data_IF_320145220919
#
_entry.id   IF_320145220919
#
_cell.length_a   1.000
_cell.length_b   1.000
_cell.length_c   1.000
_cell.angle_alpha   90.00
_cell.angle_beta   90.00
_cell.angle_gamma   90.00
#
_symmetry.space_group_name_H-M   'P 1'
#
loop_
_entity.id
_entity.type
_entity.pdbx_description
1 polymer ?
#
# COMPACT_ATOMS: atom_id res chain seq x y z
N UNK A 1 -0.56 15.45 -4.92
CA UNK A 1 0.20 15.50 -6.02
C UNK A 1 0.92 14.37 -6.09
N UNK A 2 1.19 14.12 -7.38
CA UNK A 2 2.05 12.94 -7.90
C UNK A 2 3.27 12.54 -7.65
N UNK A 3 3.40 11.46 -6.95
CA UNK A 3 4.81 11.12 -6.17
C UNK A 3 5.78 10.42 -7.16
N UNK A 4 5.93 11.13 -7.88
CA UNK A 4 6.65 10.35 -9.09
C UNK A 4 7.91 9.75 -9.05
N UNK A 5 8.43 10.70 -8.23
CA UNK A 5 9.83 10.22 -7.76
C UNK A 5 9.69 8.77 -6.95
N UNK A 6 8.79 8.31 -6.13
CA UNK A 6 8.63 7.27 -5.39
C UNK A 6 8.31 5.87 -5.77
N UNK A 7 6.84 6.51 -6.94
CA UNK A 7 6.77 5.60 -8.48
C UNK A 7 7.84 5.07 -8.95
N UNK A 8 8.49 5.66 -9.73
CA UNK A 8 9.65 5.29 -9.81
C UNK A 8 10.84 4.36 -9.65
N UNK A 9 10.64 4.70 -8.12
CA UNK A 9 11.80 3.71 -7.43
C UNK A 9 11.02 2.49 -7.11
N UNK A 10 9.76 1.81 -7.39
CA UNK A 10 9.05 0.70 -7.14
C UNK A 10 9.48 0.41 -8.43
N UNK A 11 8.91 1.12 -9.62
CA UNK A 11 9.39 0.59 -11.43
C UNK A 11 10.48 0.25 -11.31
N UNK A 12 12.12 0.47 -11.03
CA UNK A 12 12.73 0.08 -11.26
C UNK A 12 13.28 -0.86 -10.53
N UNK A 13 12.81 -1.15 -8.90
CA UNK A 13 12.68 -2.29 -8.30
C UNK A 13 12.27 -3.65 -9.04
N UNK A 14 10.97 -3.44 -9.56
CA UNK A 14 10.65 -3.90 -10.09
C UNK A 14 11.39 -4.61 -12.06
N UNK A 15 11.69 -4.04 -12.30
CA UNK A 15 12.43 -3.45 -13.56
C UNK A 15 11.88 -3.60 -14.70
N UNK A 16 11.47 -4.61 -15.16
CA UNK A 16 10.62 -4.58 -16.21
C UNK A 16 9.01 -5.06 -15.96
N UNK A 17 7.80 -5.21 -16.93
CA UNK A 17 6.88 -5.46 -16.96
C UNK A 17 6.78 -6.97 -16.82
N UNK A 18 6.09 -7.47 -16.10
CA UNK A 18 6.02 -9.10 -16.15
C UNK A 18 6.54 -9.61 -15.43
N UNK A 19 7.75 -9.21 -14.75
CA UNK A 19 9.26 -10.17 -13.94
C UNK A 19 8.02 -10.02 -12.71
N UNK A 20 8.63 -11.18 -12.30
CA UNK A 20 7.55 -11.78 -10.85
C UNK A 20 8.95 -11.62 -9.80
N UNK A 21 8.46 -11.03 -8.96
CA UNK A 21 9.14 -10.85 -7.91
C UNK A 21 9.02 -11.44 -6.28
N UNK A 22 9.53 -11.90 -5.59
CA UNK A 22 8.98 -12.11 -4.22
C UNK A 22 9.24 -11.25 -3.52
N UNK A 23 8.14 -10.78 -2.79
CA UNK A 23 7.79 -9.76 -2.12
C UNK A 23 7.66 -10.25 -0.51
N UNK A 24 8.75 -10.22 0.41
CA UNK A 24 8.34 -10.82 2.02
C UNK A 24 7.31 -9.99 2.34
N UNK A 25 6.48 -10.84 3.23
CA UNK A 25 5.52 -10.75 4.42
C UNK A 25 5.68 -10.05 5.49
N UNK A 26 5.03 -9.82 6.39
CA UNK A 26 5.42 -8.76 7.45
C UNK A 26 5.61 -10.34 8.62
N UNK A 27 4.81 -11.15 8.18
CA UNK A 27 5.02 -12.40 9.19
C UNK A 27 6.14 -13.51 8.30
N UNK A 28 7.04 -13.89 9.21
CA UNK A 28 8.07 -14.77 8.96
C UNK A 28 7.88 -15.80 8.00
N UNK A 29 9.07 -15.62 7.42
CA UNK A 29 8.98 -17.22 6.33
C UNK A 29 7.91 -17.22 4.99
N UNK A 30 7.07 -16.14 5.04
CA UNK A 30 6.07 -15.59 3.93
C UNK A 30 6.69 -14.75 3.09
N UNK A 31 5.74 -14.96 1.87
CA UNK A 31 5.92 -13.93 0.57
C UNK A 31 4.70 -14.08 -0.18
N UNK A 32 4.89 -12.50 -1.25
CA UNK A 32 3.46 -13.26 -2.31
C UNK A 32 4.45 -12.76 -3.27
N UNK A 33 3.94 -13.47 -4.59
CA UNK A 33 4.23 -12.77 -5.58
C UNK A 33 3.87 -11.66 -6.03
N UNK A 34 5.15 -11.19 -6.95
CA UNK A 34 4.28 -9.53 -7.36
C UNK A 34 5.08 -9.30 -8.42
N UNK A 35 3.97 -8.52 -9.49
CA UNK A 35 4.56 -8.53 -11.26
C UNK A 35 4.41 -6.86 -11.35
N UNK A 36 5.49 -5.94 -12.14
CA UNK A 36 4.30 -4.64 -12.60
C UNK A 36 3.92 -4.97 -13.74
N UNK A 37 2.83 -4.09 -13.72
CA UNK A 37 1.82 -4.08 -15.12
C UNK A 37 1.61 -2.85 -15.13
N UNK A 38 0.91 -2.47 -16.82
CA UNK A 38 0.48 -1.22 -16.84
C UNK A 38 0.47 -0.40 -16.23
N UNK A 39 -1.04 -0.77 -16.10
CA UNK A 39 -1.96 -0.15 -14.53
C UNK A 39 -1.22 0.32 -13.49
N UNK A 40 -0.50 -0.63 -12.85
CA UNK A 40 0.05 -0.83 -11.15
C UNK A 40 1.39 -2.24 -10.50
N UNK A 41 0.68 -2.73 -10.11
CA UNK A 41 1.54 -3.91 -9.28
C UNK A 41 0.49 -5.24 -9.68
N UNK A 42 0.36 -6.19 -9.99
CA UNK A 42 -0.35 -7.46 -10.08
C UNK A 42 -0.03 -8.18 -8.62
N UNK A 43 -0.32 -8.80 -7.75
CA UNK A 43 -0.25 -9.23 -6.91
C UNK A 43 -1.04 -10.63 -6.65
N UNK A 44 -0.54 -12.01 -6.02
CA UNK A 44 -1.54 -13.31 -6.25
C UNK A 44 -1.95 -13.58 -4.76
N UNK A 45 -1.87 -12.70 -3.68
CA UNK A 45 -2.34 -12.51 -2.36
C UNK A 45 -3.51 -11.76 -2.19
N UNK A 46 -3.94 -11.27 -3.65
CA UNK A 46 -5.28 -10.47 -3.72
C UNK A 46 -6.56 -10.93 -4.59
N UNK A 47 -6.04 -12.34 -4.58
CA UNK A 47 -7.90 -12.84 -5.53
C UNK A 47 -8.19 -12.56 -6.76
N UNK A 48 -9.48 -12.38 -6.56
CA UNK A 48 -10.01 -11.59 -7.34
C UNK A 48 -9.72 -10.29 -8.32
N UNK A 49 -9.39 -9.07 -7.19
CA UNK A 49 -8.58 -7.94 -7.45
C UNK A 49 -6.84 -7.61 -7.29
N UNK A 50 -6.32 -8.93 -7.94
CA UNK A 50 -5.11 -8.77 -7.80
C UNK A 50 -4.57 -7.50 -8.46
N UNK A 51 -4.82 -6.18 -8.68
CA UNK A 51 -3.80 -5.01 -9.48
C UNK A 51 -4.12 -3.89 -7.85
N UNK A 52 -2.89 -3.67 -7.58
CA UNK A 52 -2.69 -2.38 -6.84
C UNK A 52 -2.30 -1.27 -8.27
N UNK A 53 -3.30 -0.57 -8.52
CA UNK A 53 -3.42 0.90 -9.46
C UNK A 53 -1.73 1.90 -8.80
N UNK A 54 -1.42 2.07 -10.09
CA UNK A 54 -0.27 3.43 -9.28
C UNK A 54 -0.56 4.63 -8.58
N UNK A 55 -2.36 4.74 -8.48
CA UNK A 55 -2.82 5.79 -7.66
C UNK A 55 -2.56 5.40 -6.21
N UNK A 56 -3.26 3.89 -5.82
CA UNK A 56 -2.78 3.21 -4.42
C UNK A 56 -1.49 3.89 -4.26
N UNK A 57 -0.18 3.66 -4.50
CA UNK A 57 1.34 4.44 -4.47
C UNK A 57 1.26 5.13 -4.24
N UNK A 58 1.16 6.00 -4.86
CA UNK A 58 0.99 7.37 -5.31
C UNK A 58 0.24 8.24 -3.74
N UNK A 59 -1.53 7.53 -3.37
CA UNK A 59 -2.08 8.13 -2.38
C UNK A 59 -0.99 7.93 -0.97
N UNK A 60 -0.62 6.38 -0.75
CA UNK A 60 0.09 5.59 0.20
C UNK A 60 1.36 6.67 0.78
N UNK A 61 1.71 7.07 -0.34
CA UNK A 61 2.86 8.09 -0.29
C UNK A 61 2.85 9.34 0.29
N UNK A 62 1.51 9.91 -0.46
CA UNK A 62 1.43 11.38 -0.42
C UNK A 62 0.82 11.28 0.82
N UNK A 63 0.32 10.26 1.87
CA UNK A 63 -0.05 10.43 3.27
C UNK A 63 0.67 10.46 3.74
N UNK A 64 2.02 9.59 3.57
CA UNK A 64 3.18 9.56 4.45
C UNK A 64 3.86 10.79 4.55
N UNK A 65 3.96 11.52 2.97
CA UNK A 65 5.15 12.51 2.93
C UNK A 65 4.28 13.71 3.43
N UNK A 66 3.12 13.90 3.65
CA UNK A 66 1.92 14.62 4.62
C UNK A 66 1.91 14.85 5.80
N UNK A 67 2.48 13.59 6.60
CA UNK A 67 2.77 13.69 7.84
C UNK A 67 3.98 13.83 8.40
N UNK A 68 5.01 13.34 7.48
CA UNK A 68 6.68 13.81 7.22
C UNK A 68 7.13 12.56 7.69
N UNK A 69 8.76 13.30 7.32
CA UNK A 69 9.68 12.14 7.05
C UNK A 69 9.66 11.38 8.71
N UNK A 70 9.84 10.02 8.63
CA UNK A 70 10.37 9.26 10.51
C UNK A 70 8.85 9.55 11.26
N UNK A 71 8.16 10.03 10.58
CA UNK A 71 6.44 10.01 11.61
C UNK A 71 5.97 8.47 11.24
N UNK A 72 5.10 8.13 12.44
CA UNK A 72 4.89 7.11 12.02
C UNK A 72 3.27 7.50 11.45
N UNK A 73 3.02 6.50 10.40
CA UNK A 73 1.53 6.65 9.95
C UNK A 73 0.26 5.02 10.07
N UNK A 74 -0.26 5.28 10.82
CA UNK A 74 -1.22 3.92 10.94
C UNK A 74 -1.88 3.73 10.01
N UNK A 75 -1.67 2.23 9.81
CA UNK A 75 -1.73 1.17 8.58
C UNK A 75 -3.29 1.19 7.99
N UNK A 76 -4.06 0.83 9.19
CA UNK A 76 -5.70 0.58 9.06
C UNK A 76 -5.70 -0.80 8.86
N UNK A 77 -7.00 -1.09 9.07
CA UNK A 77 -7.34 -2.36 8.90
C UNK A 77 -9.18 -2.88 8.12
N UNK A 78 -9.18 -3.23 7.29
CA UNK A 78 -10.40 -3.17 6.52
C UNK A 78 -10.93 -4.60 6.88
N UNK A 79 -10.35 -5.30 7.54
CA UNK A 79 -10.89 -6.83 8.05
C UNK A 79 -11.94 -6.76 8.46
N UNK A 80 -12.01 -6.15 9.74
CA UNK A 80 -13.32 -5.88 10.39
C UNK A 80 -13.54 -4.58 10.91
N UNK A 81 -13.34 -3.81 9.90
CA UNK A 81 -13.59 -2.22 10.73
C UNK A 81 -14.21 -1.36 8.85
N UNK A 82 -15.04 -1.19 9.46
CA UNK A 82 -15.89 -0.04 8.28
C UNK A 82 -14.76 1.06 8.04
N UNK A 83 -15.07 1.68 6.81
CA UNK A 83 -14.20 3.01 6.80
C UNK A 83 -14.64 4.42 7.72
N UNK A 84 -13.71 5.08 8.43
CA UNK A 84 -13.95 5.85 9.79
C UNK A 84 -14.07 5.09 11.12
N UNK A 85 -14.08 3.90 11.20
CA UNK A 85 -14.02 3.23 12.38
C UNK A 85 -12.91 3.82 13.23
N UNK A 86 -12.54 3.56 14.42
CA UNK A 86 -11.24 3.51 14.97
C UNK A 86 -10.16 2.69 14.58
N UNK A 87 -10.58 1.30 13.88
CA UNK A 87 -9.40 0.22 13.81
C UNK A 87 -9.06 0.45 11.98
N UNK A 88 -9.69 1.58 11.22
CA UNK A 88 -10.02 2.32 9.98
C UNK A 88 -10.16 3.77 9.63
N UNK A 89 -9.58 5.01 10.23
CA UNK A 89 -9.44 5.48 10.32
C UNK A 89 -9.13 6.61 8.93
N UNK A 90 -9.87 7.56 8.52
CA UNK A 90 -9.53 8.17 6.99
C UNK A 90 -8.09 8.76 7.15
N UNK A 91 -7.05 8.98 8.33
CA UNK A 91 -5.61 9.11 8.00
C UNK A 91 -4.85 8.48 8.30
N UNK A 92 -5.91 6.66 8.31
CA UNK A 92 -4.97 5.45 7.95
C UNK A 92 -4.76 5.14 6.62
N UNK A 93 -2.73 4.48 6.70
CA UNK A 93 -3.40 4.03 4.80
C UNK A 93 -4.49 3.32 4.53
N UNK A 94 -4.42 2.67 4.61
CA UNK A 94 -5.78 1.94 3.81
C UNK A 94 -6.95 2.82 3.95
N UNK A 95 -7.37 3.49 5.11
CA UNK A 95 -8.71 3.81 4.90
C UNK A 95 -8.30 5.36 4.02
N UNK A 96 -7.15 6.18 3.91
CA UNK A 96 -6.96 7.20 2.92
C UNK A 96 -7.13 6.63 1.51
N UNK A 97 -6.35 5.25 1.01
CA UNK A 97 -6.52 4.76 -0.13
C UNK A 97 -7.70 4.22 -0.45
N UNK A 98 -8.77 3.64 0.58
CA UNK A 98 -10.30 3.50 0.48
C UNK A 98 -10.86 4.64 -0.30
N UNK A 99 -10.85 5.60 0.41
CA UNK A 99 -11.64 7.01 0.11
C UNK A 99 -11.10 7.59 -0.99
N UNK A 100 -9.73 7.75 -1.13
CA UNK A 100 -8.90 8.69 -2.58
C UNK A 100 -9.24 7.71 -3.33
N UNK A 101 -8.39 6.54 -3.92
CA UNK A 101 -8.31 5.45 -4.79
C UNK A 101 -9.81 4.84 -5.23
N UNK A 102 -10.31 4.56 -4.14
CA UNK A 102 -11.41 3.55 -4.51
C UNK A 102 -12.40 4.37 -3.97
N UNK A 103 -12.80 5.22 -3.94
CA UNK A 103 -13.64 6.54 -3.60
C UNK A 103 -15.19 5.75 -2.66
N UNK A 104 -14.68 5.41 -1.82
CA UNK A 104 -15.41 4.97 -0.68
C UNK A 104 -15.70 5.90 0.36
N UNK A 105 -17.21 5.84 1.17
CA UNK A 105 -17.77 6.81 1.51
C UNK A 105 -17.58 5.94 3.24
N UNK A 106 -17.82 7.03 4.27
CA UNK A 106 -17.48 6.66 5.68
C UNK A 106 -18.80 5.52 6.05
N UNK A 107 -18.47 4.53 6.79
CA UNK A 107 -19.23 3.25 7.39
C UNK A 107 -19.47 1.97 5.71
N UNK A 108 -18.42 2.44 4.73
CA UNK A 108 -18.72 1.73 3.66
C UNK A 108 -17.58 0.35 4.15
N UNK A 109 -17.18 -1.00 3.67
CA UNK A 109 -16.46 -1.91 3.73
C UNK A 109 -15.15 -1.23 2.50
N UNK A 110 -13.97 -1.66 2.80
CA UNK A 110 -12.52 -0.87 2.15
C UNK A 110 -12.03 -2.39 1.64
N UNK A 111 -11.68 -2.66 0.25
CA UNK A 111 -10.80 -4.00 0.27
C UNK A 111 -9.59 -3.49 0.93
N UNK A 112 -9.32 -4.93 1.63
CA UNK A 112 -8.24 -5.84 2.34
C UNK A 112 -6.90 -5.61 1.20
N UNK A 113 -6.19 -4.68 0.85
CA UNK A 113 -5.35 -4.64 0.77
C UNK A 113 -3.70 -3.63 0.97
N UNK A 114 -3.55 -3.85 2.25
CA UNK A 114 -3.02 -2.89 3.47
C UNK A 114 -1.36 -3.84 3.37
N UNK A 115 -1.38 -5.31 3.30
CA UNK A 115 -0.33 -6.08 3.39
C UNK A 115 0.37 -6.09 2.21
N UNK A 116 0.00 -6.39 0.89
CA UNK A 116 0.98 -5.73 -0.16
C UNK A 116 0.96 -4.40 -0.31
N UNK A 117 0.77 -3.84 -0.08
CA UNK A 117 1.18 -2.22 -0.33
C UNK A 117 2.03 -1.78 0.58
N UNK A 118 2.08 -2.18 2.04
CA UNK A 118 3.69 -2.24 3.01
C UNK A 118 4.51 -3.08 2.70
N UNK A 119 4.01 -4.16 1.90
CA UNK A 119 5.04 -5.16 1.54
C UNK A 119 5.98 -4.64 0.69
N UNK A 120 5.18 -4.09 -0.51
CA UNK A 120 6.14 -3.14 -1.73
C UNK A 120 6.76 -2.00 -1.08
N UNK A 121 6.77 -0.96 -0.39
CA UNK A 121 6.99 -0.09 -0.23
C UNK A 121 8.29 -0.04 1.13
N UNK A 122 8.28 -1.38 1.57
CA UNK A 122 9.26 -1.51 2.84
C UNK A 122 10.18 -2.51 1.81
N UNK A 123 10.02 -3.17 0.90
CA UNK A 123 10.53 -4.40 -0.32
C UNK A 123 11.50 -3.48 -1.39
N UNK A 124 11.15 -2.05 -1.70
CA UNK A 124 11.37 -0.96 -2.75
C UNK A 124 12.77 0.21 -1.70
N UNK A 125 12.50 -0.30 -0.47
CA UNK A 125 13.30 0.62 0.51
C UNK A 125 12.91 2.06 0.97
N UNK A 126 10.87 2.49 0.28
CA UNK A 126 11.02 3.94 0.68
C UNK A 126 9.91 3.77 2.17
N UNK A 127 9.70 2.66 2.36
CA UNK A 127 8.85 2.93 4.45
C UNK A 127 9.43 1.60 5.23
N UNK A 128 9.78 1.95 6.18
CA UNK A 128 10.62 1.03 7.32
C UNK A 128 8.96 0.74 7.99
N UNK A 129 8.78 -0.77 7.95
CA UNK A 129 7.39 -1.69 8.80
C UNK A 129 7.46 -1.44 10.31
N UNK A 130 6.59 -0.32 11.41
CA UNK A 130 6.59 -0.46 12.68
C UNK A 130 5.31 -1.52 12.81
N UNK A 131 4.85 -1.79 14.20
CA UNK A 131 3.45 -2.23 14.75
C UNK A 131 2.17 -1.66 14.63
N UNK A 132 1.49 -2.00 13.98
CA UNK A 132 0.37 -1.01 13.18
C UNK A 132 0.38 0.06 12.73
N UNK A 133 1.98 0.40 12.18
CA UNK A 133 2.19 1.51 11.55
C UNK A 133 3.22 1.49 10.00
N UNK A 134 3.36 2.39 9.29
CA UNK A 134 4.31 2.45 8.50
C UNK A 134 5.04 3.49 8.39
N UNK A 135 6.16 4.10 8.34
CA UNK A 135 7.61 5.21 8.54
C UNK A 135 7.98 5.30 6.99
N UNK A 136 7.78 6.56 6.72
CA UNK A 136 8.35 7.23 5.18
C UNK A 136 9.98 7.01 5.90
N UNK A 137 11.14 6.64 5.10
CA UNK A 137 12.32 6.83 5.02
C UNK A 137 13.27 8.44 4.15
#
# INVERSE_FOLDING_TARGET
>A
MKNFQYVEIIKKKFGAIGVEQQIPLITRNKYFIASMVTEGIRVDNLGNNPVLVWEVFDSAIDLLIRNGVGIPVMKGSAMNNLLGDPGLPLDSIEGYVGQKVFQKQVGQVVFRRISPIVGILRWAGIARNGKGVLILQ
#
